data_IF_905820157771
#
_entry.id   IF_905820157771
#
_cell.length_a   1.000
_cell.length_b   1.000
_cell.length_c   1.000
_cell.angle_alpha   90.00
_cell.angle_beta   90.00
_cell.angle_gamma   90.00
#
_symmetry.space_group_name_H-M   'P 1'
#
loop_
_entity.id
_entity.type
_entity.pdbx_description
1 polymer ?
#
# COMPACT_ATOMS: atom_id res chain seq x y z
N UNK A 1 -21.05 3.12 -7.61
CA UNK A 1 -21.39 2.17 -6.67
C UNK A 1 -22.09 2.28 -5.34
N UNK A 2 -22.54 1.63 -5.04
CA UNK A 2 -23.41 1.86 -3.37
C UNK A 2 -22.43 2.27 -2.84
N UNK A 3 -21.01 1.45 -2.45
CA UNK A 3 -20.17 2.18 -1.67
C UNK A 3 -19.54 3.70 -1.75
N UNK A 4 -19.52 4.33 -3.25
CA UNK A 4 -19.81 5.51 -3.58
C UNK A 4 -20.53 6.33 -3.24
N UNK A 5 -21.74 5.72 -3.46
CA UNK A 5 -23.02 6.47 -3.19
C UNK A 5 -23.18 6.84 -1.61
N UNK A 6 -22.69 6.20 -0.89
CA UNK A 6 -22.72 6.24 0.13
C UNK A 6 -21.68 7.08 1.23
N UNK A 7 -20.82 6.82 0.57
CA UNK A 7 -19.83 7.75 0.58
C UNK A 7 -20.21 9.77 0.21
N UNK A 8 -20.73 9.90 -0.76
CA UNK A 8 -21.23 10.96 -1.66
C UNK A 8 -22.27 11.80 -0.46
N UNK A 9 -23.06 10.84 0.21
CA UNK A 9 -23.86 11.01 0.90
C UNK A 9 -23.99 11.31 2.61
N UNK A 10 -22.67 10.61 2.57
CA UNK A 10 -21.99 11.07 3.84
C UNK A 10 -22.31 10.31 4.75
N UNK A 11 -23.05 8.94 4.59
CA UNK A 11 -23.38 7.79 5.45
C UNK A 11 -22.14 6.89 6.14
N UNK A 12 -21.09 7.03 5.40
CA UNK A 12 -19.79 6.34 5.99
C UNK A 12 -19.03 7.13 6.88
N UNK A 13 -19.25 6.49 8.56
CA UNK A 13 -18.71 7.42 9.33
C UNK A 13 -17.70 6.37 9.98
N UNK A 14 -16.46 7.37 11.44
CA UNK A 14 -16.04 6.27 11.82
C UNK A 14 -16.86 5.73 12.86
N UNK A 15 -16.75 4.81 13.15
CA UNK A 15 -17.13 3.57 14.77
C UNK A 15 -16.61 3.60 15.05
N UNK A 16 -15.86 4.13 16.13
CA UNK A 16 -14.23 3.48 17.09
C UNK A 16 -15.31 2.67 17.83
N UNK A 17 -14.71 1.49 18.38
CA UNK A 17 -14.84 0.52 19.43
C UNK A 17 -15.31 1.30 20.81
N UNK A 18 -16.22 0.89 21.09
CA UNK A 18 -16.77 1.82 22.64
C UNK A 18 -16.29 1.42 23.75
N UNK A 19 -15.74 -0.21 23.49
CA UNK A 19 -14.75 -0.50 24.73
C UNK A 19 -13.63 -1.09 24.22
N UNK A 20 -12.07 -0.81 24.75
CA UNK A 20 -11.09 -1.26 24.54
C UNK A 20 -10.22 -2.10 25.70
N UNK A 21 -10.15 -3.43 24.88
CA UNK A 21 -9.46 -4.34 25.42
C UNK A 21 -7.77 -4.06 26.82
N UNK A 22 -7.81 -3.12 26.06
CA UNK A 22 -6.19 -2.99 26.07
C UNK A 22 -4.84 -3.43 26.07
N UNK A 23 -5.08 -4.30 25.16
CA UNK A 23 -4.29 -5.16 24.30
C UNK A 23 -3.89 -4.23 23.29
N UNK A 24 -2.58 -4.30 22.73
CA UNK A 24 -2.14 -3.91 22.03
C UNK A 24 -1.80 -4.86 20.75
N UNK A 25 -2.20 -4.59 19.79
CA UNK A 25 -1.41 -5.69 18.04
C UNK A 25 -0.87 -4.81 16.98
N UNK A 26 0.32 -5.34 16.87
CA UNK A 26 1.01 -4.67 16.11
C UNK A 26 0.28 -6.13 14.74
N UNK A 27 0.49 -5.19 13.37
CA UNK A 27 -0.05 -5.43 12.02
C UNK A 27 1.23 -5.16 11.24
N UNK A 28 2.16 -5.76 10.69
CA UNK A 28 2.85 -5.70 9.71
C UNK A 28 2.97 -6.20 8.23
N UNK A 29 2.67 -4.73 7.47
CA UNK A 29 2.50 -4.31 6.72
C UNK A 29 0.95 -4.12 6.02
N UNK A 30 0.79 -2.90 5.27
CA UNK A 30 -0.57 -2.26 4.85
C UNK A 30 -1.26 -2.58 3.48
N UNK A 31 -0.83 -4.19 3.43
CA UNK A 31 -1.15 -4.42 2.16
C UNK A 31 -3.20 -4.65 2.09
N UNK A 32 -3.78 -5.15 1.37
CA UNK A 32 -5.57 -5.50 1.48
C UNK A 32 -5.99 -6.40 3.07
N UNK A 33 -4.80 -7.44 2.97
CA UNK A 33 -5.13 -8.01 4.14
C UNK A 33 -4.44 -7.49 5.64
N UNK A 34 -3.68 -6.55 6.03
CA UNK A 34 -3.31 -5.42 6.78
C UNK A 34 -4.30 -4.58 7.09
N UNK A 35 -4.56 -4.34 6.24
CA UNK A 35 -5.85 -3.12 6.42
C UNK A 35 -7.46 -3.85 7.22
N UNK A 36 -7.41 -5.12 6.97
CA UNK A 36 -8.69 -5.98 6.71
C UNK A 36 -8.47 -6.09 8.50
N UNK A 37 -7.47 -7.11 8.47
CA UNK A 37 -7.17 -7.36 10.05
C UNK A 37 -6.97 -6.51 10.84
N UNK A 38 -6.30 -5.07 10.40
CA UNK A 38 -6.15 -4.01 11.46
C UNK A 38 -7.70 -3.34 11.89
N UNK A 39 -8.66 -3.33 10.61
CA UNK A 39 -10.37 -3.14 10.81
C UNK A 39 -10.87 -3.84 12.24
N UNK A 40 -10.34 -5.07 11.46
CA UNK A 40 -11.61 -6.20 12.69
C UNK A 40 -10.67 -6.14 14.50
N UNK A 41 -9.44 -6.12 14.35
CA UNK A 41 -8.83 -6.27 15.58
C UNK A 41 -9.25 -4.19 16.28
N UNK A 42 -9.35 -3.23 15.51
CA UNK A 42 -9.34 -2.38 16.33
C UNK A 42 -11.51 -2.42 16.32
N UNK A 43 -11.91 -2.91 15.62
CA UNK A 43 -13.25 -3.19 16.14
C UNK A 43 -13.77 -4.13 17.10
N UNK A 44 -12.86 -5.06 17.23
CA UNK A 44 -12.78 -5.96 18.55
C UNK A 44 -12.48 -5.24 20.15
N UNK A 45 -11.76 -4.09 19.22
CA UNK A 45 -11.05 -3.20 20.90
C UNK A 45 -10.26 -3.13 21.28
N UNK A 46 -8.84 -3.82 20.09
CA UNK A 46 -7.85 -3.86 20.33
C UNK A 46 -7.06 -2.42 20.01
N UNK A 47 -6.18 -2.11 20.52
CA UNK A 47 -5.30 -0.81 19.88
C UNK A 47 -4.19 -1.31 18.79
N UNK A 48 -4.45 -1.12 17.76
CA UNK A 48 -3.89 -1.25 16.10
C UNK A 48 -2.81 -0.21 16.07
N UNK A 49 -1.90 -1.09 16.18
CA UNK A 49 -0.68 -0.02 15.09
C UNK A 49 -0.12 -0.68 13.85
N UNK A 50 -0.41 0.13 13.03
CA UNK A 50 0.38 -0.70 10.89
C UNK A 50 1.68 -0.26 11.25
N UNK A 51 2.33 -1.08 10.74
CA UNK A 51 3.53 -0.85 10.20
C UNK A 51 3.80 -1.16 8.90
N UNK A 52 4.15 0.01 7.83
CA UNK A 52 4.50 -0.15 6.36
C UNK A 52 5.80 0.10 6.23
N UNK A 53 6.61 -0.43 5.31
CA UNK A 53 7.83 -0.16 4.98
C UNK A 53 7.83 0.88 3.91
N UNK A 54 7.37 1.07 3.21
CA UNK A 54 7.13 1.84 2.03
C UNK A 54 6.44 3.45 2.47
N UNK A 55 6.53 4.66 1.95
CA UNK A 55 6.60 5.87 2.57
C UNK A 55 4.80 6.22 2.53
N UNK A 56 3.95 5.38 1.37
CA UNK A 56 2.30 5.23 1.98
C UNK A 56 1.49 4.10 2.05
N UNK A 57 0.53 3.93 2.80
CA UNK A 57 -0.39 3.24 3.27
C UNK A 57 -0.80 2.47 1.79
N UNK A 58 -1.32 1.09 1.84
CA UNK A 58 -2.33 0.82 0.75
C UNK A 58 -1.35 -0.80 0.40
N UNK A 59 -0.18 -0.84 0.19
CA UNK A 59 0.99 -1.70 -0.56
C UNK A 59 0.26 -1.96 -2.00
N UNK A 60 -0.05 -3.19 -2.62
CA UNK A 60 -0.35 -3.41 -4.18
C UNK A 60 -1.95 -2.17 -4.30
N UNK A 61 -2.46 -2.01 -3.58
CA UNK A 61 -3.60 -1.12 -3.74
C UNK A 61 -2.97 0.13 -4.35
N UNK A 62 -2.08 1.07 -3.49
CA UNK A 62 -1.17 1.95 -3.65
C UNK A 62 -0.27 1.70 -4.90
N UNK A 63 0.65 0.80 -4.98
CA UNK A 63 1.44 0.69 -6.04
C UNK A 63 1.51 -0.36 -6.94
N UNK A 64 0.66 -1.48 -6.82
CA UNK A 64 0.42 -2.36 -7.84
C UNK A 64 -0.56 -2.01 -8.86
N UNK A 65 -1.65 -1.44 -8.40
CA UNK A 65 -2.90 -1.27 -9.28
C UNK A 65 -2.68 0.36 -9.86
N UNK A 66 -2.60 0.53 -11.08
CA UNK A 66 -3.33 1.72 -11.84
C UNK A 66 -3.71 2.70 -11.57
N UNK A 67 -3.63 3.82 -11.32
CA UNK A 67 -4.90 4.83 -10.95
C UNK A 67 -6.48 4.80 -11.93
N UNK A 68 -6.52 4.43 -13.30
CA UNK A 68 -7.28 3.96 -14.16
C UNK A 68 -8.52 3.12 -13.43
N UNK A 69 -7.84 2.21 -13.00
CA UNK A 69 -8.74 1.25 -12.44
C UNK A 69 -8.67 1.17 -10.52
N UNK A 70 -8.05 2.16 -10.00
CA UNK A 70 -8.24 1.96 -8.55
C UNK A 70 -7.90 3.47 -8.42
N UNK A 71 -8.77 5.15 -8.79
CA UNK A 71 -7.49 6.13 -7.79
C UNK A 71 -7.62 6.12 -6.44
N UNK A 72 -6.33 6.61 -5.88
CA UNK A 72 -5.74 6.46 -4.53
C UNK A 72 -6.59 7.56 -3.64
N UNK A 73 -7.45 8.57 -4.39
CA UNK A 73 -8.30 8.82 -3.17
C UNK A 73 -9.40 8.13 -2.18
N UNK A 74 -9.85 6.92 -3.19
CA UNK A 74 -10.79 5.70 -2.44
C UNK A 74 -10.15 5.36 -1.54
N UNK A 75 -8.73 4.96 -1.42
CA UNK A 75 -7.43 4.58 -0.31
C UNK A 75 -7.76 5.60 0.83
N UNK A 76 -6.98 6.54 0.01
CA UNK A 76 -7.20 7.50 1.19
C UNK A 76 -8.66 8.11 2.13
N UNK A 77 -9.22 8.00 1.50
CA UNK A 77 -10.73 8.05 2.08
C UNK A 77 -11.22 6.81 3.08
N UNK A 78 -10.36 5.70 2.89
CA UNK A 78 -10.96 4.84 3.69
C UNK A 78 -9.77 4.85 4.96
N UNK A 79 -8.96 5.06 4.58
CA UNK A 79 -7.49 5.49 5.36
C UNK A 79 -7.96 6.56 6.54
N UNK A 80 -8.55 7.41 6.33
CA UNK A 80 -9.37 8.62 6.74
C UNK A 80 -9.99 8.12 8.17
N UNK A 81 -10.79 7.33 7.58
CA UNK A 81 -12.05 6.22 8.73
C UNK A 81 -11.51 5.78 9.37
N UNK A 82 -10.41 4.61 9.07
CA UNK A 82 -9.68 4.40 10.09
C UNK A 82 -8.57 5.10 10.51
N UNK A 83 -8.24 6.12 10.87
CA UNK A 83 -7.28 7.02 11.66
C UNK A 83 -8.11 7.55 12.81
N UNK A 84 -9.81 7.81 12.40
CA UNK A 84 -10.47 8.17 12.85
C UNK A 84 -11.12 7.35 14.13
N UNK A 85 -11.04 6.29 13.70
CA UNK A 85 -11.52 4.44 14.55
C UNK A 85 -10.29 4.64 15.13
N UNK A 86 -9.60 4.86 15.16
CA UNK A 86 -8.00 4.94 16.44
C UNK A 86 -7.14 3.81 16.00
N UNK A 87 -6.67 3.71 15.22
CA UNK A 87 -5.86 3.03 14.01
C UNK A 87 -4.85 3.61 13.92
N UNK A 88 -3.63 3.24 14.20
CA UNK A 88 -1.87 4.22 14.14
C UNK A 88 -1.18 3.35 12.82
N UNK A 89 -1.22 4.38 12.27
CA UNK A 89 -0.46 3.83 10.76
C UNK A 89 1.24 4.82 10.87
N UNK A 90 2.40 3.49 10.62
CA UNK A 90 3.47 3.54 10.90
C UNK A 90 3.94 3.79 9.51
N UNK A 91 4.43 4.54 8.47
CA UNK A 91 4.79 4.55 7.35
C UNK A 91 6.43 4.24 7.62
N UNK A 92 7.59 4.37 6.53
CA UNK A 92 8.86 4.11 6.57
C UNK A 92 9.60 3.33 7.14
N UNK A 93 8.57 2.20 7.85
CA UNK A 93 8.79 1.13 8.86
C UNK A 93 8.47 -0.51 8.48
N UNK A 94 10.09 -0.58 8.20
CA UNK A 94 10.42 -1.76 7.96
C UNK A 94 11.43 -2.49 8.85
N UNK A 95 10.32 -3.35 9.47
CA UNK A 95 10.99 -3.98 10.63
C UNK A 95 11.39 -5.55 9.73
N UNK A 96 12.66 -5.34 10.92
CA UNK A 96 13.74 -6.07 10.48
C UNK A 96 14.53 -5.33 9.70
N UNK A 97 14.73 -4.22 9.06
CA UNK A 97 15.51 -3.53 8.48
C UNK A 97 15.98 -2.21 9.34
N UNK A 98 14.70 -0.90 9.21
CA UNK A 98 15.18 -0.16 9.63
C UNK A 98 14.67 0.38 10.80
N UNK A 99 13.52 -0.71 11.39
CA UNK A 99 12.93 -0.99 13.48
C UNK A 99 13.43 -2.51 13.31
N UNK A 100 14.22 -2.06 14.35
CA UNK A 100 14.24 -3.62 14.93
C UNK A 100 13.21 -4.39 15.06
N UNK A 101 13.30 -5.68 14.99
CA UNK A 101 12.24 -7.14 15.54
C UNK A 101 11.67 -6.85 16.87
N UNK A 102 12.48 -6.51 17.79
CA UNK A 102 12.40 -6.18 19.07
C UNK A 102 11.55 -4.93 19.13
N UNK A 103 11.23 -4.18 18.82
CA UNK A 103 10.08 -3.51 18.53
C UNK A 103 8.62 -3.29 18.63
N UNK A 104 8.60 -5.14 18.24
CA UNK A 104 7.18 -5.88 18.31
C UNK A 104 7.06 -6.55 19.71
N UNK A 105 8.08 -6.42 20.59
CA UNK A 105 7.91 -7.07 21.96
C UNK A 105 6.91 -6.13 22.82
N UNK A 106 6.57 -4.74 22.03
CA UNK A 106 6.00 -3.97 22.97
C UNK A 106 4.24 -3.88 22.89
N UNK A 107 3.99 -5.59 21.86
CA UNK A 107 2.87 -5.44 21.54
C UNK A 107 2.50 -7.06 22.23
N UNK A 108 1.31 -7.25 22.71
CA UNK A 108 0.47 -8.38 23.20
C UNK A 108 0.63 -9.63 21.78
N UNK A 109 0.15 -9.11 20.46
CA UNK A 109 0.47 -10.26 19.39
C UNK A 109 0.97 -9.73 18.16
N UNK A 110 1.24 -10.05 16.95
CA UNK A 110 1.73 -9.47 15.59
C UNK A 110 1.05 -10.36 14.85
N UNK A 111 0.53 -9.52 14.20
CA UNK A 111 -0.10 -9.75 12.47
C UNK A 111 0.91 -10.04 11.18
N UNK A 112 1.51 -10.94 10.96
CA UNK A 112 2.15 -10.63 9.63
C UNK A 112 1.59 -10.66 8.45
N UNK A 113 1.29 -9.40 7.86
CA UNK A 113 0.73 -9.46 6.45
C UNK A 113 1.82 -8.38 5.76
N UNK A 114 2.89 -9.17 5.17
CA UNK A 114 4.04 -8.27 4.44
C UNK A 114 3.66 -8.83 2.81
N UNK A 115 2.72 -9.87 2.60
CA UNK A 115 2.61 -10.25 1.23
C UNK A 115 3.74 -10.72 0.27
N UNK A 116 3.36 -10.97 -1.09
CA UNK A 116 4.43 -11.33 -1.77
C UNK A 116 5.42 -10.49 -2.35
N UNK A 117 6.49 -10.52 -2.37
CA UNK A 117 7.55 -9.27 -2.84
C UNK A 117 8.46 -10.27 -3.92
N UNK A 118 8.78 -11.29 -4.21
CA UNK A 118 9.56 -11.96 -4.84
C UNK A 118 9.14 -12.32 -6.03
N UNK A 119 9.15 -11.70 -7.31
CA UNK A 119 8.60 -11.97 -8.36
C UNK A 119 8.87 -13.89 -8.82
N UNK A 120 8.04 -14.63 -8.74
CA UNK A 120 8.42 -15.80 -9.79
C UNK A 120 8.80 -15.47 -11.44
N UNK A 121 9.90 -16.08 -11.75
CA UNK A 121 10.38 -16.30 -12.38
C UNK A 121 10.22 -16.89 -13.64
N UNK A 122 10.60 -16.71 -14.88
CA UNK A 122 10.78 -17.33 -15.95
C UNK A 122 11.73 -18.04 -16.74
N UNK A 123 12.78 -18.86 -16.51
CA UNK A 123 13.95 -19.53 -16.47
C UNK A 123 13.92 -19.74 -18.07
N UNK A 124 13.43 -19.21 -18.95
CA UNK A 124 13.99 -19.31 -20.65
C UNK A 124 15.32 -18.81 -21.01
N UNK A 125 15.59 -19.37 -22.08
CA UNK A 125 16.66 -18.88 -23.04
C UNK A 125 16.16 -17.23 -23.29
N UNK A 126 17.08 -16.61 -23.38
CA UNK A 126 17.12 -14.89 -22.95
C UNK A 126 16.75 -13.55 -22.44
N UNK A 127 15.96 -15.21 -21.20
CA UNK A 127 15.68 -14.10 -19.73
C UNK A 127 16.89 -13.16 -19.35
N UNK A 128 17.67 -12.98 -19.91
CA UNK A 128 19.10 -12.03 -19.17
C UNK A 128 19.35 -11.00 -20.25
N UNK A 129 18.29 -10.87 -21.66
CA UNK A 129 18.69 -9.70 -21.89
C UNK A 129 17.98 -8.93 -21.47
N UNK A 130 18.64 -7.22 -22.04
CA UNK A 130 17.79 -6.25 -21.49
C UNK A 130 16.62 -5.96 -21.55
N UNK A 131 15.67 -5.16 -20.70
CA UNK A 131 14.29 -5.11 -21.19
C UNK A 131 13.49 -5.62 -20.90
N UNK A 132 13.72 -6.77 -19.74
CA UNK A 132 13.13 -7.39 -19.25
C UNK A 132 12.89 -7.94 -17.54
N UNK A 133 11.81 -6.94 -17.12
CA UNK A 133 11.28 -6.73 -16.04
C UNK A 133 10.53 -7.29 -15.73
N UNK A 134 9.98 -7.44 -13.88
CA UNK A 134 9.02 -7.93 -13.13
C UNK A 134 8.08 -6.60 -12.80
N UNK A 135 6.82 -7.30 -13.49
CA UNK A 135 5.81 -6.10 -13.39
C UNK A 135 6.09 -5.27 -12.49
N UNK A 136 5.82 -5.35 -11.41
CA UNK A 136 5.95 -4.99 -9.82
C UNK A 136 7.37 -3.41 -9.96
N UNK A 137 8.03 -3.99 -10.38
CA UNK A 137 9.30 -2.91 -11.12
C UNK A 137 8.70 -1.48 -11.75
N UNK A 138 8.15 -1.49 -12.95
CA UNK A 138 7.50 -1.03 -13.67
C UNK A 138 6.27 -0.30 -12.81
N UNK A 139 5.54 -1.19 -12.52
CA UNK A 139 3.99 -0.49 -12.15
C UNK A 139 4.18 0.46 -10.96
N UNK A 140 5.58 -0.06 -9.63
CA UNK A 140 5.72 0.65 -8.43
C UNK A 140 6.05 2.41 -8.64
N UNK A 141 7.29 2.10 -10.16
CA UNK A 141 7.89 3.44 -10.85
C UNK A 141 6.65 4.44 -10.86
N UNK A 142 5.77 3.99 -11.40
CA UNK A 142 4.67 4.38 -12.29
C UNK A 142 3.64 4.67 -11.68
N UNK A 143 2.97 4.16 -10.56
CA UNK A 143 2.52 4.83 -9.32
C UNK A 143 2.84 5.76 -8.72
N UNK A 144 4.24 5.71 -8.43
CA UNK A 144 5.07 6.82 -8.25
C UNK A 144 4.92 7.90 -8.43
N UNK A 145 5.13 7.96 -9.79
CA UNK A 145 5.41 8.88 -10.76
C UNK A 145 3.72 9.90 -10.94
N UNK A 146 2.71 9.10 -11.21
CA UNK A 146 1.46 9.69 -11.28
C UNK A 146 1.12 9.99 -10.25
N UNK A 147 1.26 9.75 -8.50
CA UNK A 147 1.01 10.03 -7.64
C UNK A 147 2.09 11.32 -6.69
N UNK A 148 2.60 11.92 -7.60
CA UNK A 148 3.85 12.51 -7.33
C UNK A 148 3.82 13.85 -7.87
N UNK A 149 2.70 13.80 -9.14
CA UNK A 149 2.69 15.26 -10.22
C UNK A 149 1.18 15.35 -9.92
N UNK A 150 1.35 17.05 -10.01
CA UNK A 150 0.14 17.84 -9.69
C UNK A 150 -0.72 17.49 -11.08
N UNK A 151 -1.79 17.04 -11.25
CA UNK A 151 -3.07 16.95 -12.53
C UNK A 151 -2.67 17.75 -13.84
N UNK A 152 -1.81 19.14 -13.78
CA UNK A 152 -1.49 19.36 -15.04
C UNK A 152 -0.26 19.41 -15.62
N UNK A 153 0.55 18.55 -15.22
CA UNK A 153 1.55 18.42 -16.14
C UNK A 153 1.78 17.52 -16.76
N UNK A 154 2.37 17.90 -18.07
CA UNK A 154 2.62 16.71 -19.24
C UNK A 154 3.80 15.59 -18.98
N UNK A 155 2.85 14.61 -18.56
CA UNK A 155 3.90 13.49 -18.30
C UNK A 155 5.33 13.11 -19.84
N UNK A 156 5.01 13.56 -20.93
CA UNK A 156 5.58 13.21 -21.70
C UNK A 156 7.47 14.10 -21.57
N UNK A 157 7.17 14.87 -20.62
CA UNK A 157 8.26 16.32 -20.59
C UNK A 157 9.01 15.73 -18.92
N UNK A 158 8.20 14.73 -18.38
CA UNK A 158 9.04 14.69 -17.23
C UNK A 158 11.03 14.43 -17.14
N UNK A 159 12.00 14.78 -16.10
CA UNK A 159 13.11 14.24 -16.67
C UNK A 159 13.40 12.79 -16.05
N UNK A 160 14.17 12.56 -17.00
CA UNK A 160 14.52 10.77 -16.62
C UNK A 160 15.57 10.49 -15.60
N UNK A 161 15.10 9.79 -14.88
CA UNK A 161 16.40 9.40 -13.33
C UNK A 161 16.82 8.08 -14.03
N UNK A 162 18.17 7.95 -14.00
CA UNK A 162 19.06 7.25 -14.14
C UNK A 162 18.59 5.70 -13.65
N UNK A 163 18.19 4.73 -14.32
CA UNK A 163 17.16 3.32 -13.70
C UNK A 163 15.78 3.25 -13.61
N UNK A 164 15.36 4.19 -13.94
CA UNK A 164 14.21 4.53 -14.32
C UNK A 164 13.22 3.40 -15.51
N UNK A 165 11.97 2.75 -15.37
CA UNK A 165 11.49 2.03 -16.58
C UNK A 165 10.57 3.22 -17.23
N UNK A 166 10.77 3.48 -18.56
CA UNK A 166 9.34 3.80 -18.83
C UNK A 166 9.31 3.44 -20.68
N UNK A 167 7.98 3.02 -20.95
CA UNK A 167 7.17 2.54 -21.79
C UNK A 167 6.99 3.35 -22.77
N UNK A 168 7.29 4.84 -22.97
CA UNK A 168 7.05 5.47 -23.83
C UNK A 168 7.96 5.56 -25.24
N UNK A 169 7.39 5.37 -26.09
CA UNK A 169 7.74 5.41 -27.52
C UNK A 169 8.09 3.95 -27.55
N UNK A 170 7.72 2.83 -26.82
CA UNK A 170 8.43 1.38 -26.72
C UNK A 170 7.28 0.45 -27.06
N UNK A 171 7.76 -0.65 -27.70
CA UNK A 171 7.19 -1.64 -28.18
C UNK A 171 7.21 -2.97 -26.43
N UNK A 172 5.95 -2.89 -26.33
CA UNK A 172 5.73 -3.46 -24.89
C UNK A 172 5.07 -4.72 -24.76
N UNK A 173 5.49 -5.76 -24.89
CA UNK A 173 4.93 -7.47 -24.82
C UNK A 173 5.09 -7.26 -23.00
N UNK A 174 3.83 -8.29 -22.71
CA UNK A 174 3.35 -8.59 -20.90
C UNK A 174 3.27 -10.38 -21.54
N UNK A 175 3.72 -10.83 -20.64
CA UNK A 175 3.91 -12.69 -20.25
C UNK A 175 3.07 -12.90 -19.06
#
# INVERSE_FOLDING_TARGET
TIIEKAFELNLVKPNPPVFRSGKKVAVVGSGPSGLAAAAQLNKAGHTVTVFERADKIGGLLRYGIPDFKLEKKVIDRRLAVLKEEGITFKTNADIGNNIPVSELDKFDAVVLCGGSTVPRDLPIPGRQLKGIYAAMEFLSQQNKRVSSIPTQIDHRNMPYEHGDLYATDKNVFVI
#
